data_IF_193705062518
#
_entry.id   IF_193705062518
#
_cell.length_a   1.000
_cell.length_b   1.000
_cell.length_c   1.000
_cell.angle_alpha   90.00
_cell.angle_beta   90.00
_cell.angle_gamma   90.00
#
_symmetry.space_group_name_H-M   'P 1'
#
loop_
_entity.id
_entity.type
_entity.pdbx_description
1 polymer ?
#
# COMPACT_ATOMS: atom_id res chain seq x y z
N UNK A 1 -18.01 18.65 -13.09
CA UNK A 1 -16.32 18.90 -13.50
C UNK A 1 -15.38 18.46 -12.27
N UNK A 2 -14.97 17.20 -12.21
CA UNK A 2 -14.43 17.04 -10.57
C UNK A 2 -12.55 17.71 -10.81
N UNK A 3 -12.53 18.13 -9.67
CA UNK A 3 -10.83 18.33 -9.56
C UNK A 3 -10.58 17.97 -9.01
N UNK A 4 -9.50 17.11 -9.77
CA UNK A 4 -8.57 15.83 -9.92
C UNK A 4 -7.57 16.44 -8.32
N UNK A 5 -6.80 15.38 -7.93
CA UNK A 5 -5.85 15.77 -6.57
C UNK A 5 -4.89 17.46 -7.01
N UNK A 6 -4.55 18.03 -5.97
CA UNK A 6 -4.07 19.42 -6.40
C UNK A 6 -2.65 19.04 -7.13
N UNK A 7 -2.51 17.91 -7.94
CA UNK A 7 -0.95 17.95 -8.88
C UNK A 7 -2.19 17.99 -10.23
N UNK A 8 -3.07 19.00 -10.44
CA UNK A 8 -3.59 19.09 -11.72
C UNK A 8 -3.81 20.48 -11.44
N UNK A 9 -3.40 21.36 -10.42
CA UNK A 9 -2.87 22.85 -10.30
C UNK A 9 -2.31 23.26 -11.46
N UNK A 10 -2.65 24.28 -11.96
CA UNK A 10 -2.23 24.81 -13.28
C UNK A 10 -0.68 25.28 -13.45
N UNK A 11 -0.06 25.40 -12.19
CA UNK A 11 1.23 25.78 -11.98
C UNK A 11 1.88 24.57 -11.40
N UNK A 12 3.28 24.29 -11.22
CA UNK A 12 4.50 23.62 -11.13
C UNK A 12 3.87 22.42 -9.96
N UNK A 13 3.00 21.49 -10.92
CA UNK A 13 2.84 20.71 -10.90
C UNK A 13 3.54 19.73 -10.37
N UNK A 14 4.82 19.24 -11.27
CA UNK A 14 6.20 19.16 -10.40
C UNK A 14 6.72 18.86 -9.49
N UNK A 15 6.44 19.97 -9.06
CA UNK A 15 7.42 20.16 -7.36
C UNK A 15 5.87 19.64 -6.56
N UNK A 16 4.86 19.64 -6.87
CA UNK A 16 3.38 18.88 -6.08
C UNK A 16 3.83 17.88 -5.88
N UNK A 17 4.06 17.33 -7.19
CA UNK A 17 3.84 15.60 -7.42
C UNK A 17 5.29 14.85 -6.67
N UNK A 18 6.50 16.00 -6.40
CA UNK A 18 7.35 15.31 -5.55
C UNK A 18 7.24 15.36 -4.17
N UNK A 19 6.73 16.44 -4.07
CA UNK A 19 6.37 16.74 -2.05
C UNK A 19 5.32 16.03 -1.48
N UNK A 20 4.26 15.09 -2.59
CA UNK A 20 3.10 14.03 -2.82
C UNK A 20 4.17 12.96 -2.38
N UNK A 21 5.40 12.50 -3.15
CA UNK A 21 5.76 11.23 -3.49
C UNK A 21 6.69 11.39 -1.90
N UNK A 22 7.26 12.70 -1.68
CA UNK A 22 8.25 12.30 -0.28
C UNK A 22 6.96 12.36 1.16
N UNK A 23 5.88 12.57 0.76
CA UNK A 23 4.74 12.18 1.44
C UNK A 23 4.53 10.48 1.83
N UNK A 24 4.31 9.89 0.78
CA UNK A 24 4.15 8.78 0.44
C UNK A 24 5.23 7.26 1.01
N UNK A 25 6.51 7.77 0.81
CA UNK A 25 7.61 7.39 1.07
C UNK A 25 7.66 7.59 2.64
N UNK A 26 7.55 8.82 3.14
CA UNK A 26 7.82 8.96 4.95
C UNK A 26 6.85 8.60 5.46
N UNK A 27 5.16 8.17 4.68
CA UNK A 27 4.18 7.46 5.85
C UNK A 27 4.56 5.56 5.33
N UNK A 28 4.88 5.30 4.30
CA UNK A 28 5.21 3.67 4.47
C UNK A 28 6.42 3.66 4.92
N UNK A 29 7.62 3.92 5.17
CA UNK A 29 8.70 4.08 6.02
C UNK A 29 8.12 3.80 7.45
N UNK A 30 7.22 5.27 7.57
CA UNK A 30 6.84 5.34 8.93
C UNK A 30 6.06 3.82 9.59
N UNK A 31 5.25 3.57 8.71
CA UNK A 31 4.73 2.37 8.95
C UNK A 31 4.96 0.44 8.79
N UNK A 32 6.13 0.78 8.45
CA UNK A 32 7.26 -0.56 8.36
C UNK A 32 7.66 -0.31 9.97
N UNK A 33 8.36 0.60 10.07
CA UNK A 33 9.11 0.89 11.68
C UNK A 33 8.66 0.76 13.06
N UNK A 34 7.00 1.03 12.32
CA UNK A 34 5.78 0.72 13.46
C UNK A 34 5.89 -0.60 13.65
N UNK A 35 5.61 -1.49 12.52
CA UNK A 35 5.45 -2.84 12.10
C UNK A 35 6.77 -3.56 12.41
N UNK A 36 7.84 -2.87 12.64
CA UNK A 36 9.25 -3.96 12.81
C UNK A 36 9.41 -3.70 14.02
N UNK A 37 9.26 -2.94 14.91
CA UNK A 37 8.95 -2.43 16.61
C UNK A 37 8.27 -3.54 16.54
N UNK A 38 6.78 -3.31 16.78
CA UNK A 38 5.94 -4.72 16.59
C UNK A 38 6.03 -5.96 16.73
N UNK A 39 7.33 -6.39 15.81
CA UNK A 39 7.23 -7.61 15.42
C UNK A 39 7.79 -8.34 16.94
N UNK A 40 8.47 -7.40 17.97
CA UNK A 40 8.76 -8.39 18.80
C UNK A 40 7.56 -9.10 19.76
N UNK A 41 6.48 -8.40 18.97
CA UNK A 41 5.42 -9.28 20.29
C UNK A 41 5.08 -10.65 19.36
N UNK A 42 6.13 -10.63 18.65
CA UNK A 42 5.57 -12.15 17.75
C UNK A 42 6.43 -13.08 18.29
N UNK A 43 7.49 -12.81 19.07
CA UNK A 43 8.05 -13.81 19.69
C UNK A 43 8.13 -15.22 20.62
N UNK A 44 6.94 -14.73 21.70
CA UNK A 44 6.34 -15.78 22.24
C UNK A 44 6.07 -17.03 20.91
N UNK A 45 5.21 -16.76 19.94
CA UNK A 45 4.81 -17.69 18.76
C UNK A 45 6.15 -18.69 18.18
N UNK A 46 5.51 -20.08 18.33
CA UNK A 46 6.52 -20.74 17.90
C UNK A 46 7.05 -20.88 16.15
N UNK A 47 8.20 -21.16 15.42
CA UNK A 47 8.11 -20.75 14.08
C UNK A 47 7.18 -21.48 13.25
N UNK A 48 6.78 -22.49 13.88
CA UNK A 48 5.57 -23.20 12.34
C UNK A 48 3.74 -22.53 12.76
N UNK A 49 3.65 -22.07 13.72
CA UNK A 49 2.73 -21.21 14.32
C UNK A 49 2.44 -19.85 13.55
N UNK A 50 3.75 -19.08 13.28
CA UNK A 50 3.89 -18.18 12.61
C UNK A 50 4.16 -18.29 11.77
N UNK A 51 4.79 -19.15 10.66
CA UNK A 51 4.37 -19.60 9.26
C UNK A 51 2.81 -20.35 9.08
N UNK A 52 2.32 -20.91 9.70
CA UNK A 52 1.10 -21.14 9.52
C UNK A 52 0.01 -19.80 9.16
N UNK A 53 0.34 -19.25 9.87
CA UNK A 53 -0.27 -17.92 10.27
C UNK A 53 0.03 -17.25 9.07
N UNK A 54 0.99 -16.41 8.27
CA UNK A 54 1.60 -16.14 7.54
C UNK A 54 0.86 -16.71 5.82
N UNK A 55 0.91 -18.26 5.86
CA UNK A 55 0.41 -18.32 4.85
C UNK A 55 -1.15 -19.23 4.87
N UNK A 56 -1.82 -18.79 5.61
CA UNK A 56 -3.28 -18.57 5.91
C UNK A 56 -3.87 -17.44 5.65
N UNK A 57 -3.05 -16.69 5.94
CA UNK A 57 -3.74 -15.16 5.31
C UNK A 57 -3.26 -14.42 3.74
N UNK A 58 -2.46 -15.25 3.83
CA UNK A 58 -1.79 -14.85 2.00
C UNK A 58 -2.75 -15.96 1.52
N UNK A 59 -3.01 -16.89 1.66
CA UNK A 59 -4.26 -17.53 1.42
C UNK A 59 -5.72 -17.33 1.41
N UNK A 60 -5.54 -16.66 2.10
CA UNK A 60 -6.70 -16.05 2.56
C UNK A 60 -7.22 -15.07 2.00
N UNK A 61 -6.47 -14.31 1.47
CA UNK A 61 -5.94 -13.19 0.68
C UNK A 61 -6.13 -13.30 -0.73
N UNK A 62 -5.79 -14.43 -1.11
CA UNK A 62 -6.11 -14.74 -2.70
C UNK A 62 -7.16 -15.63 -2.67
N UNK A 63 -7.95 -15.82 -2.10
CA UNK A 63 -9.65 -16.49 -1.97
C UNK A 63 -10.23 -15.39 -2.07
N UNK A 64 -9.78 -13.93 -1.44
CA UNK A 64 -10.85 -12.61 -1.22
C UNK A 64 -10.46 -12.24 -2.67
N UNK A 65 -9.03 -12.17 -2.99
CA UNK A 65 -8.82 -11.33 -4.68
C UNK A 65 -10.20 -12.20 -5.37
N UNK A 66 -9.38 -13.39 -5.55
CA UNK A 66 -10.31 -14.50 -6.75
C UNK A 66 -12.04 -14.32 -6.45
N UNK A 67 -12.85 -13.84 -5.49
CA UNK A 67 -13.96 -13.55 -4.95
C UNK A 67 -14.48 -14.68 -4.85
N UNK A 68 -13.84 -16.13 -4.23
CA UNK A 68 -14.21 -16.63 -3.30
C UNK A 68 -15.01 -16.63 -1.88
N UNK A 69 -14.11 -15.03 -1.37
CA UNK A 69 -14.75 -15.08 -0.08
C UNK A 69 -14.57 -13.44 0.27
N UNK A 70 -15.79 -13.48 1.31
CA UNK A 70 -15.73 -11.96 1.05
C UNK A 70 -15.94 -11.12 2.59
N UNK A 71 -14.29 -10.91 3.20
CA UNK A 71 -13.82 -10.11 4.40
C UNK A 71 -13.45 -9.02 4.21
N UNK A 72 -13.92 -7.91 4.66
CA UNK A 72 -13.66 -6.97 5.16
C UNK A 72 -12.26 -6.27 5.42
N UNK A 73 -11.64 -5.38 4.62
CA UNK A 73 -10.16 -5.28 5.11
C UNK A 73 -10.01 -4.18 6.21
N UNK A 74 -9.32 -4.07 6.89
CA UNK A 74 -8.70 -2.90 8.34
C UNK A 74 -8.52 -1.87 6.99
N UNK A 75 -9.46 -1.35 6.82
CA UNK A 75 -9.00 0.32 6.26
C UNK A 75 -10.36 1.15 6.97
N UNK A 76 -9.65 2.41 7.41
CA UNK A 76 -10.53 3.38 7.59
C UNK A 76 -11.10 4.37 6.06
N UNK A 77 -12.23 3.79 6.04
CA UNK A 77 -13.36 3.98 4.78
C UNK A 77 -13.85 5.58 4.36
N UNK A 78 -12.56 6.68 4.93
CA UNK A 78 -12.79 7.72 5.10
C UNK A 78 -11.63 8.42 3.78
N UNK A 79 -12.40 8.80 2.72
CA UNK A 79 -11.69 9.80 1.58
C UNK A 79 -10.85 10.76 2.80
N UNK A 80 -9.56 11.19 1.80
CA UNK A 80 -9.57 12.58 2.66
C UNK A 80 -9.80 13.57 2.94
N UNK A 81 -10.43 14.41 3.81
CA UNK A 81 -10.86 15.42 3.09
C UNK A 81 -9.96 16.85 2.19
N UNK A 82 -10.62 17.26 1.26
CA UNK A 82 -10.22 17.96 -0.07
C UNK A 82 -9.46 19.44 0.39
N UNK A 83 -10.06 19.86 1.19
CA UNK A 83 -10.21 21.22 1.65
C UNK A 83 -8.45 21.09 2.50
N UNK A 84 -7.71 19.77 2.87
CA UNK A 84 -6.66 19.98 3.03
C UNK A 84 -5.39 20.64 1.96
N UNK A 85 -6.05 20.16 0.47
CA UNK A 85 -5.34 20.44 -0.47
C UNK A 85 -5.35 21.98 -0.98
N UNK A 86 -6.75 22.50 -0.64
CA UNK A 86 -6.84 23.74 -0.65
C UNK A 86 -6.07 24.86 -0.18
N UNK A 87 -5.53 24.65 1.15
CA UNK A 87 -5.10 26.14 2.15
C UNK A 87 -3.89 26.40 2.12
N UNK A 88 -2.74 25.36 1.40
CA UNK A 88 -1.50 25.13 1.15
C UNK A 88 -0.83 24.22 0.75
N UNK A 89 -0.58 24.29 -0.68
CA UNK A 89 -0.85 23.16 -1.92
C UNK A 89 0.43 22.53 -2.02
N UNK A 90 1.55 23.08 -0.92
CA UNK A 90 2.48 22.20 -0.86
C UNK A 90 2.52 21.16 0.44
N UNK A 91 1.93 21.66 1.62
CA UNK A 91 1.89 21.19 2.87
C UNK A 91 0.92 20.00 2.97
N UNK A 92 -0.17 20.35 2.11
CA UNK A 92 -1.54 19.56 1.86
C UNK A 92 -1.01 17.93 1.08
N UNK A 93 -0.52 18.61 -0.06
CA UNK A 93 0.20 17.54 -1.41
C UNK A 93 1.41 16.94 0.20
N UNK A 94 1.95 17.10 0.90
CA UNK A 94 2.90 16.06 1.78
C UNK A 94 1.88 15.49 2.36
N UNK A 95 1.12 16.34 3.42
CA UNK A 95 0.03 15.64 4.36
C UNK A 95 -0.67 14.23 3.47
N UNK A 96 -0.81 14.78 2.55
CA UNK A 96 -1.90 13.93 1.82
C UNK A 96 -1.33 12.60 1.13
N UNK A 97 0.04 12.49 0.69
CA UNK A 97 0.98 11.50 0.63
C UNK A 97 1.55 10.93 1.59
N UNK A 98 1.60 11.96 2.93
CA UNK A 98 1.86 10.83 4.20
C UNK A 98 0.74 9.82 4.58
N UNK A 99 -0.14 10.69 4.76
CA UNK A 99 -1.55 9.57 4.88
C UNK A 99 -1.89 8.83 4.31
N UNK A 100 -1.88 8.55 3.04
CA UNK A 100 -1.93 7.69 2.34
C UNK A 100 -0.69 6.60 1.99
N UNK A 101 0.49 7.33 1.96
CA UNK A 101 1.92 6.63 2.16
C UNK A 101 1.26 5.23 3.66
N UNK A 102 0.82 5.68 4.68
CA UNK A 102 0.51 4.65 6.02
C UNK A 102 -0.05 3.75 5.69
N UNK A 103 -0.89 3.67 4.56
CA UNK A 103 -2.06 2.45 4.29
C UNK A 103 -3.26 2.42 5.32
N UNK A 104 -2.66 2.92 6.31
CA UNK A 104 -3.87 2.80 6.95
C UNK A 104 -5.49 3.92 7.04
N UNK A 105 -5.27 5.30 6.85
CA UNK A 105 -6.09 6.33 6.78
C UNK A 105 -6.98 6.16 5.39
N UNK A 106 -6.49 5.32 4.15
CA UNK A 106 -7.25 5.83 3.30
C UNK A 106 -7.58 4.15 2.91
N UNK A 107 -8.02 4.14 1.31
CA UNK A 107 -8.69 3.01 0.85
C UNK A 107 -7.53 2.24 0.28
N UNK A 108 -7.43 0.78 0.62
CA UNK A 108 -6.42 0.07 0.20
C UNK A 108 -7.13 -1.54 -0.30
N UNK A 109 -7.89 -0.86 -1.31
CA UNK A 109 -8.42 -2.27 -1.54
C UNK A 109 -7.70 -3.51 -2.00
N UNK A 110 -6.26 -3.86 -2.31
CA UNK A 110 -5.87 -5.00 -2.83
C UNK A 110 -5.67 -5.67 -1.58
N UNK A 111 -5.62 -6.89 -0.76
CA UNK A 111 -5.12 -7.67 0.25
C UNK A 111 -3.48 -7.87 0.47
N UNK A 112 -3.02 -7.95 -0.88
CA UNK A 112 -1.28 -7.95 -1.18
C UNK A 112 -0.71 -7.00 0.13
N UNK A 113 -1.18 -5.84 0.69
CA UNK A 113 -0.14 -4.98 1.22
C UNK A 113 -0.75 -5.92 2.94
N UNK A 114 -1.65 -6.25 2.90
CA UNK A 114 -1.74 -6.44 4.38
C UNK A 114 -1.56 -8.04 4.63
N UNK A 115 -1.09 -8.64 3.68
CA UNK A 115 -0.42 -10.34 3.57
C UNK A 115 1.04 -9.50 4.09
N UNK A 116 1.14 -8.55 3.19
CA UNK A 116 3.45 -8.36 3.26
C UNK A 116 3.11 -8.04 5.23
N UNK A 117 2.56 -7.11 4.96
CA UNK A 117 2.36 -6.42 6.29
C UNK A 117 2.28 -7.23 7.76
N UNK A 118 1.21 -8.25 7.86
CA UNK A 118 1.61 -9.47 8.79
C UNK A 118 2.42 -10.29 8.66
N UNK A 119 3.09 -10.71 6.96
CA UNK A 119 4.43 -11.25 6.75
C UNK A 119 5.85 -10.73 7.41
N UNK A 120 5.90 -9.62 7.42
CA UNK A 120 6.77 -8.48 8.02
C UNK A 120 6.83 -8.72 9.69
N UNK A 121 5.29 -8.24 10.41
CA UNK A 121 5.01 -8.67 11.64
C UNK A 121 5.85 -10.07 12.14
N UNK A 122 5.19 -10.83 12.02
CA UNK A 122 5.33 -12.48 12.46
C UNK A 122 6.79 -12.72 11.80
N UNK A 123 7.26 -12.78 10.41
CA UNK A 123 8.26 -13.13 10.10
C UNK A 123 9.60 -12.80 11.13
N UNK A 124 9.74 -11.63 11.65
CA UNK A 124 10.56 -10.96 12.30
C UNK A 124 11.85 -10.83 11.48
N UNK A 125 11.57 -10.01 10.56
CA UNK A 125 13.09 -9.78 9.68
C UNK A 125 13.75 -8.40 10.31
N UNK A 126 14.72 -8.15 9.94
CA UNK A 126 15.62 -7.31 10.37
C UNK A 126 14.97 -5.76 9.76
N UNK A 127 15.89 -4.70 10.82
CA UNK A 127 15.03 -3.41 10.60
C UNK A 127 15.18 -3.09 9.12
N UNK A 128 16.45 -3.18 8.80
CA UNK A 128 17.19 -2.84 7.01
C UNK A 128 15.96 -3.24 6.15
N UNK A 129 15.37 -4.89 6.28
CA UNK A 129 14.55 -5.53 5.01
C UNK A 129 12.86 -5.14 5.27
N UNK A 130 12.94 -4.91 6.85
CA UNK A 130 11.12 -3.82 6.77
C UNK A 130 10.98 -2.68 6.58
N UNK A 131 12.11 -2.01 6.97
CA UNK A 131 11.82 -0.30 6.14
C UNK A 131 11.93 -0.10 4.54
N UNK A 132 12.85 -1.25 4.17
CA UNK A 132 12.70 -0.83 2.53
C UNK A 132 11.56 -1.70 2.31
N UNK A 133 11.13 -2.31 2.10
CA UNK A 133 9.92 -3.33 2.24
C UNK A 133 8.72 -2.13 2.85
N UNK A 134 8.31 -1.32 3.48
CA UNK A 134 7.37 -0.03 3.79
C UNK A 134 7.63 0.36 2.72
N UNK A 135 8.95 1.05 2.75
CA UNK A 135 9.76 2.38 1.37
C UNK A 135 9.09 2.34 0.50
N UNK A 136 9.47 1.10 -0.20
CA UNK A 136 8.88 0.50 -1.65
C UNK A 136 7.61 0.06 -1.97
N UNK A 137 6.89 0.03 -0.66
CA UNK A 137 5.59 -0.02 -0.88
C UNK A 137 4.97 2.01 -1.30
N UNK A 138 5.26 2.58 -0.71
CA UNK A 138 5.18 4.07 -0.40
C UNK A 138 5.76 4.01 -1.91
N UNK A 139 6.76 3.81 -2.60
CA UNK A 139 7.09 3.94 -4.28
C UNK A 139 6.22 3.65 -4.87
N UNK A 140 5.75 2.04 -4.40
CA UNK A 140 4.94 1.86 -6.23
C UNK A 140 3.76 2.59 -6.14
N UNK A 141 3.27 2.88 -4.97
CA UNK A 141 2.35 4.06 -4.48
C UNK A 141 2.22 5.66 -5.51
N UNK A 142 3.84 5.83 -5.24
CA UNK A 142 4.02 6.93 -6.16
C UNK A 142 4.63 7.10 -7.66
N UNK A 143 5.11 5.63 -8.30
CA UNK A 143 5.01 5.26 -9.02
C UNK A 143 3.72 5.73 -10.00
N UNK A 144 2.76 4.76 -9.52
CA UNK A 144 1.47 5.01 -9.90
C UNK A 144 0.73 6.51 -10.26
N UNK A 145 1.46 7.61 -9.12
CA UNK A 145 0.49 8.57 -9.32
C UNK A 145 1.62 9.61 -10.36
N UNK A 146 3.05 9.20 -10.82
CA UNK A 146 3.78 10.12 -11.34
C UNK A 146 3.23 9.40 -12.96
N UNK A 147 3.13 7.46 -12.99
CA UNK A 147 2.43 6.69 -14.61
C UNK A 147 1.24 7.93 -14.95
N UNK A 148 0.72 8.16 -14.02
CA UNK A 148 -1.21 8.86 -14.08
C UNK A 148 -0.52 10.50 -14.75
N UNK A 149 0.44 11.09 -13.79
CA UNK A 149 0.43 12.23 -14.26
C UNK A 149 1.63 12.39 -15.90
N UNK A 150 2.58 11.51 -16.15
CA UNK A 150 3.04 11.17 -17.01
C UNK A 150 1.87 10.78 -18.60
N UNK A 151 1.04 9.63 -18.51
CA UNK A 151 0.13 9.11 -19.11
C UNK A 151 -0.92 10.49 -20.12
N UNK A 152 -1.66 11.29 -19.34
CA UNK A 152 -2.32 12.53 -19.45
C UNK A 152 -3.59 12.01 -20.17
N UNK A 153 -4.02 11.15 -19.90
CA UNK A 153 -5.20 10.32 -20.48
C UNK A 153 -6.55 10.33 -19.54
N UNK A 154 -7.38 10.81 -20.33
CA UNK A 154 -8.90 10.59 -19.21
C UNK A 154 -9.37 9.60 -18.98
N UNK A 155 -8.83 8.97 -20.45
CA UNK A 155 -9.16 7.27 -20.27
C UNK A 155 -8.86 6.42 -20.04
N UNK A 156 -7.65 6.50 -19.28
CA UNK A 156 -7.02 5.57 -18.71
C UNK A 156 -7.29 5.15 -17.18
N UNK A 157 -8.36 5.78 -16.69
CA UNK A 157 -8.72 5.37 -15.28
C UNK A 157 -9.68 4.18 -15.48
N UNK A 158 -11.13 4.07 -17.06
CA UNK A 158 -11.66 3.42 -17.37
C UNK A 158 -10.89 2.06 -17.64
N UNK A 159 -9.46 2.41 -18.19
CA UNK A 159 -8.86 1.10 -18.89
C UNK A 159 -8.30 0.07 -18.02
N UNK A 160 -8.19 0.93 -16.97
CA UNK A 160 -6.85 0.18 -15.73
C UNK A 160 -8.20 -0.69 -14.94
N UNK A 161 -9.12 0.18 -14.45
CA UNK A 161 -10.60 -0.65 -13.71
C UNK A 161 -10.84 -1.86 -14.43
N UNK A 162 -10.82 -1.79 -15.45
CA UNK A 162 -10.87 -3.58 -16.28
C UNK A 162 -9.30 -4.38 -16.16
N UNK A 163 -8.50 -3.80 -15.91
CA UNK A 163 -7.52 -4.79 -15.60
C UNK A 163 -7.14 -4.94 -14.23
N UNK A 164 -7.58 -4.33 -13.55
CA UNK A 164 -7.00 -4.28 -12.29
C UNK A 164 -7.69 -5.69 -11.65
N UNK A 165 -8.43 -6.38 -11.92
CA UNK A 165 -9.21 -7.54 -11.07
C UNK A 165 -7.92 -8.66 -11.45
N UNK A 166 -7.49 -8.94 -12.33
CA UNK A 166 -6.53 -9.43 -12.90
C UNK A 166 -5.26 -9.25 -12.51
N UNK A 167 -5.17 -8.28 -12.14
CA UNK A 167 -3.22 -7.52 -11.71
C UNK A 167 -3.54 -8.04 -10.22
N UNK A 168 -5.03 -7.68 -9.85
CA UNK A 168 -4.71 -8.34 -7.81
C UNK A 168 -4.81 -9.92 -7.62
N UNK A 169 -5.08 -10.22 -9.14
CA UNK A 169 -5.45 -12.08 -8.47
C UNK A 169 -3.70 -12.58 -8.89
N UNK A 170 -3.34 -12.36 -9.81
CA UNK A 170 -2.18 -12.21 -10.20
C UNK A 170 -0.73 -11.92 -8.88
N UNK A 171 -1.36 -11.06 -8.45
CA UNK A 171 -0.27 -10.08 -7.51
C UNK A 171 -0.63 -11.29 -5.83
N UNK A 172 -1.89 -11.27 -5.66
CA UNK A 172 -2.38 -12.05 -4.57
C UNK A 172 -2.11 -13.91 -4.89
N UNK A 173 -1.78 -14.24 -5.65
CA UNK A 173 -1.42 -15.52 -6.40
C UNK A 173 0.79 -15.99 -6.08
N UNK A 174 1.19 -14.42 -6.53
CA UNK A 174 2.93 -14.91 -6.78
C UNK A 174 2.94 -14.39 -5.19
N UNK A 175 2.32 -13.27 -4.20
CA UNK A 175 2.66 -13.32 -3.18
C UNK A 175 2.39 -14.51 -2.22
N UNK A 176 1.41 -15.62 -2.25
CA UNK A 176 1.10 -16.90 -2.21
C UNK A 176 2.04 -18.19 -1.95
N UNK A 177 2.61 -17.49 -3.77
CA UNK A 177 3.74 -18.72 -3.92
C UNK A 177 4.93 -18.13 -3.37
N UNK A 178 5.43 -16.87 -3.38
CA UNK A 178 6.70 -16.32 -2.88
C UNK A 178 6.76 -16.94 -0.96
N UNK A 179 6.24 -16.29 -0.74
CA UNK A 179 5.55 -16.82 0.43
C UNK A 179 5.49 -18.37 0.94
N UNK A 180 5.11 -19.53 0.29
CA UNK A 180 5.25 -20.51 0.75
C UNK A 180 6.63 -21.23 0.50
N UNK A 181 7.04 -21.04 -0.71
CA UNK A 181 8.65 -20.90 -1.88
C UNK A 181 9.79 -20.86 0.05
N UNK A 182 9.24 -19.82 0.10
CA UNK A 182 10.39 -18.87 1.42
C UNK A 182 9.77 -19.32 2.83
N UNK A 183 8.98 -20.09 2.96
CA UNK A 183 8.71 -20.36 4.71
C UNK A 183 8.67 -22.04 4.61
N UNK A 184 8.41 -22.90 3.60
CA UNK A 184 8.73 -24.45 3.09
C UNK A 184 9.70 -25.36 2.58
N UNK A 185 10.50 -24.16 2.15
CA UNK A 185 11.70 -24.82 1.59
C UNK A 185 13.09 -24.34 2.52
#
# INVERSE_FOLDING_TARGET
>A
MLFSPGWRAPVRQGEVLAVFTLGLLLGGTLTATVIWSLSGLSAPLPPSARTAAILAVAGLGAAREAGLVRVPLPQNARQIPQDVLQAHLRKGALQFGFELGTGVRTYVSATAPYVLALGLLLAREDALTTVLTGTAFGAGRALSALLTYLARDDRRDAAMAVRMPPVKNATALASLSALALLLLL
#
